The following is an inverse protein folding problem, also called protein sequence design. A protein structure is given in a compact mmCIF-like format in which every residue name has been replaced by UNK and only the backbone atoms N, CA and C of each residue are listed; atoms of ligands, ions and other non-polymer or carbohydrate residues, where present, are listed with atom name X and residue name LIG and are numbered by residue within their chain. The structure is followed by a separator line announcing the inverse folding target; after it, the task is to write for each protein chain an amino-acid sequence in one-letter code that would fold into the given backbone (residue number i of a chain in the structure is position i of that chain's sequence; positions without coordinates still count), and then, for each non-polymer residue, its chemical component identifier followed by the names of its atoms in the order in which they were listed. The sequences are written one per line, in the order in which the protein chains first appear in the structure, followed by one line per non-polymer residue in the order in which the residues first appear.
data_IF_296977618273
#
_entry.id   IF_296977618273
#
_cell.length_a   1.000
_cell.length_b   1.000
_cell.length_c   1.000
_cell.angle_alpha   90.00
_cell.angle_beta   90.00
_cell.angle_gamma   90.00
#
_symmetry.space_group_name_H-M   'P 1'
#
loop_
_entity.id
_entity.type
_entity.pdbx_description
1 polymer ?
#
# COMPACT_ATOMS: atom_id res chain seq x y z
N UNK A 1 4.59 -27.89 3.58
CA UNK A 1 5.45 -28.81 2.83
C UNK A 1 4.60 -29.98 1.93
N UNK A 2 4.79 -30.46 1.42
CA UNK A 2 4.30 -31.64 0.28
C UNK A 2 5.37 -32.75 1.15
N UNK A 3 4.96 -33.96 1.71
CA UNK A 3 5.55 -35.12 2.16
C UNK A 3 4.94 -36.55 0.99
N UNK A 4 5.42 -36.71 -0.24
CA UNK A 4 4.95 -37.44 -0.60
C UNK A 4 4.90 -39.36 -0.29
N UNK A 5 6.09 -39.45 0.75
CA UNK A 5 5.86 -40.40 1.62
C UNK A 5 5.10 -40.40 3.06
N UNK A 6 4.43 -39.22 2.95
CA UNK A 6 2.66 -39.90 4.25
C UNK A 6 2.23 -40.56 3.92
N UNK A 7 1.78 -41.63 4.92
CA UNK A 7 1.17 -42.90 5.34
C UNK A 7 -0.36 -42.28 5.42
N UNK A 8 -0.97 -41.87 4.69
CA UNK A 8 -2.47 -41.78 4.82
C UNK A 8 -3.38 -42.42 5.21
N UNK A 9 -3.30 -44.14 5.04
CA UNK A 9 -4.17 -44.89 5.53
C UNK A 9 -4.24 -44.92 6.78
N UNK A 10 -3.11 -45.30 7.61
CA UNK A 10 -2.87 -44.85 8.78
C UNK A 10 -2.66 -43.94 9.38
N UNK A 11 -3.11 -42.70 8.92
CA UNK A 11 -2.98 -40.97 9.80
C UNK A 11 -4.93 -41.20 9.14
N UNK A 12 -5.64 -42.06 8.82
CA UNK A 12 -7.37 -41.78 8.95
C UNK A 12 -6.89 -42.49 9.86
N UNK A 13 -6.70 -43.83 10.03
CA UNK A 13 -6.80 -44.90 11.23
C UNK A 13 -6.63 -44.02 12.60
N UNK A 14 -5.79 -43.08 12.81
CA UNK A 14 -5.52 -42.55 13.98
C UNK A 14 -6.60 -41.83 14.06
N UNK A 15 -6.72 -40.84 13.34
CA UNK A 15 -7.59 -39.59 12.88
C UNK A 15 -9.15 -40.80 13.98
N UNK A 16 -9.95 -41.21 12.79
CA UNK A 16 -10.48 -42.38 13.62
C UNK A 16 -10.59 -42.54 15.27
N UNK A 17 -9.59 -42.93 15.89
CA UNK A 17 -8.86 -43.39 17.24
C UNK A 17 -9.14 -42.06 18.03
N UNK A 18 -8.16 -41.00 17.16
CA UNK A 18 -8.69 -39.78 18.14
C UNK A 18 -9.66 -39.08 18.73
N UNK A 19 -9.57 -38.90 20.17
CA UNK A 19 -10.52 -38.43 21.43
C UNK A 19 -11.52 -39.36 21.94
N UNK A 20 -11.01 -40.41 21.34
CA UNK A 20 -10.93 -41.75 22.39
C UNK A 20 -10.51 -41.72 24.02
N UNK A 21 -11.02 -42.12 25.27
CA UNK A 21 -10.16 -41.53 26.10
C UNK A 21 -9.00 -42.13 26.94
N UNK A 22 -8.94 -43.07 25.70
CA UNK A 22 -7.88 -44.29 26.22
C UNK A 22 -6.64 -44.29 24.67
N UNK A 23 -7.39 -43.40 24.19
CA UNK A 23 -5.99 -42.81 22.64
C UNK A 23 -4.82 -42.13 23.50
N UNK A 24 -3.52 -42.97 23.39
CA UNK A 24 -2.03 -42.21 23.48
C UNK A 24 -1.48 -42.02 22.14
N UNK A 25 -1.07 -41.78 22.09
CA UNK A 25 0.09 -41.66 20.24
C UNK A 25 1.36 -40.64 21.13
N UNK A 26 2.48 -41.26 21.13
CA UNK A 26 3.35 -40.08 21.25
C UNK A 26 4.33 -39.97 20.19
N UNK A 27 4.98 -38.90 20.06
CA UNK A 27 5.30 -38.19 18.58
C UNK A 27 6.07 -39.02 18.12
N UNK A 28 7.00 -40.30 18.53
CA UNK A 28 7.51 -41.28 17.80
C UNK A 28 6.43 -42.15 17.29
N UNK A 29 6.12 -42.19 17.66
CA UNK A 29 5.41 -43.43 17.36
C UNK A 29 4.48 -43.03 16.17
N UNK A 30 4.10 -41.30 16.24
CA UNK A 30 3.53 -40.82 15.29
C UNK A 30 4.07 -40.77 13.99
N UNK A 31 5.48 -40.23 13.99
CA UNK A 31 6.77 -40.33 13.04
C UNK A 31 6.49 -41.48 12.25
N UNK A 32 6.67 -42.88 12.88
CA UNK A 32 6.84 -43.97 12.80
C UNK A 32 5.64 -44.45 11.94
N UNK A 33 4.46 -44.47 11.98
CA UNK A 33 3.54 -44.33 11.52
C UNK A 33 2.94 -44.04 9.87
N UNK A 34 2.75 -42.38 10.61
CA UNK A 34 2.67 -41.57 9.39
C UNK A 34 3.67 -41.48 8.42
N UNK A 35 4.85 -41.39 8.42
CA UNK A 35 6.45 -40.81 8.13
C UNK A 35 5.74 -39.72 7.75
N UNK A 36 5.75 -38.79 8.94
CA UNK A 36 5.35 -37.46 9.01
C UNK A 36 6.81 -36.52 9.04
N UNK A 37 7.12 -35.38 8.85
CA UNK A 37 8.08 -35.22 8.20
C UNK A 37 8.61 -33.47 9.26
N UNK A 38 7.48 -32.87 10.11
CA UNK A 38 7.12 -32.08 10.31
C UNK A 38 7.37 -31.68 12.10
N UNK A 39 7.88 -33.46 12.55
CA UNK A 39 8.35 -32.96 14.20
C UNK A 39 8.98 -34.29 14.66
N UNK A 40 9.95 -33.73 15.51
CA UNK A 40 10.87 -34.92 16.01
C UNK A 40 11.32 -35.25 17.59
N UNK A 41 10.71 -35.87 18.08
CA UNK A 41 11.22 -35.90 19.52
C UNK A 41 12.73 -36.58 19.78
N UNK A 42 13.39 -35.74 21.01
CA UNK A 42 15.04 -36.63 21.10
C UNK A 42 14.42 -36.92 22.74
N UNK A 43 14.87 -38.45 23.22
CA UNK A 43 14.96 -38.57 24.89
C UNK A 43 16.28 -37.91 25.18
N UNK A 44 16.35 -37.95 26.25
CA UNK A 44 17.30 -37.31 27.43
C UNK A 44 17.46 -36.19 28.24
N UNK A 45 18.41 -36.11 28.87
CA UNK A 45 18.44 -34.85 29.47
C UNK A 45 18.43 -33.51 28.78
N UNK A 46 19.21 -33.63 28.07
CA UNK A 46 19.40 -32.41 26.62
C UNK A 46 18.12 -32.41 25.35
N UNK A 47 17.22 -33.59 25.75
CA UNK A 47 15.79 -33.93 24.51
C UNK A 47 14.51 -32.44 24.80
N UNK A 48 14.10 -33.06 23.86
CA UNK A 48 12.24 -32.62 24.08
C UNK A 48 11.94 -32.69 22.03
N UNK A 49 10.58 -31.90 22.19
CA UNK A 49 9.98 -32.05 20.57
C UNK A 49 10.49 -31.04 20.14
N UNK A 50 10.55 -31.14 18.72
CA UNK A 50 10.83 -30.31 17.81
C UNK A 50 9.94 -30.23 16.80
N UNK A 51 9.61 -28.96 16.34
CA UNK A 51 8.30 -29.05 15.43
C UNK A 51 8.79 -28.36 14.33
N UNK A 52 8.45 -28.36 13.00
CA UNK A 52 7.77 -27.03 11.88
C UNK A 52 7.09 -26.09 12.57
N UNK A 53 7.84 -24.27 12.39
CA UNK A 53 6.93 -23.28 12.94
C UNK A 53 5.13 -23.66 12.83
N UNK A 54 5.01 -24.14 11.75
CA UNK A 54 3.10 -24.05 11.70
C UNK A 54 2.72 -25.02 12.77
N UNK A 55 3.48 -25.94 12.74
CA UNK A 55 3.20 -26.74 14.17
C UNK A 55 3.23 -25.96 15.64
N UNK A 56 4.19 -25.78 16.14
CA UNK A 56 4.39 -24.86 16.83
C UNK A 56 3.68 -23.96 17.40
N UNK A 57 3.13 -23.06 16.23
CA UNK A 57 2.16 -21.95 16.35
C UNK A 57 0.46 -22.74 17.05
N UNK A 58 0.55 -23.53 16.04
CA UNK A 58 -1.08 -24.29 16.13
C UNK A 58 -0.87 -24.74 17.93
N UNK A 59 0.18 -25.47 18.11
CA UNK A 59 0.24 -25.82 19.79
C UNK A 59 -0.03 -24.82 20.69
N UNK A 60 0.98 -23.65 20.58
CA UNK A 60 0.85 -22.27 21.20
C UNK A 60 -0.41 -22.27 21.21
N UNK A 61 -0.95 -22.07 20.24
CA UNK A 61 -2.35 -21.30 20.04
C UNK A 61 -3.42 -22.45 20.95
N UNK A 62 -3.31 -23.48 21.15
CA UNK A 62 -4.21 -24.11 21.68
C UNK A 62 -3.86 -24.42 23.17
N UNK A 63 -2.78 -24.36 23.51
CA UNK A 63 -2.41 -24.06 24.99
C UNK A 63 -2.41 -23.18 25.77
N UNK A 64 -2.34 -21.42 25.02
CA UNK A 64 -3.04 -20.23 25.11
C UNK A 64 -3.65 -19.31 24.75
N UNK A 65 -4.95 -19.28 24.93
CA UNK A 65 -6.48 -18.39 24.02
C UNK A 65 -5.35 -17.41 23.77
N UNK A 66 -4.86 -16.77 25.01
CA UNK A 66 -4.27 -15.53 24.40
C UNK A 66 -3.45 -15.24 23.82
N UNK A 67 -2.27 -16.22 23.52
CA UNK A 67 -1.51 -16.18 22.10
C UNK A 67 -2.28 -16.05 21.13
N UNK A 68 -3.48 -17.23 20.93
CA UNK A 68 -4.55 -16.81 19.58
C UNK A 68 -5.16 -15.27 19.67
N UNK A 69 -4.91 -15.19 20.28
CA UNK A 69 -5.73 -13.24 20.15
C UNK A 69 -4.94 -13.03 19.64
N UNK A 70 -3.47 -12.96 20.57
CA UNK A 70 -2.58 -11.90 19.67
C UNK A 70 -2.06 -12.25 18.17
N UNK A 71 -2.14 -13.21 18.24
CA UNK A 71 -2.00 -13.75 16.66
C UNK A 71 -2.99 -13.55 15.61
N UNK A 72 -3.89 -13.05 16.43
CA UNK A 72 -5.38 -12.49 14.98
C UNK A 72 -5.15 -11.39 14.79
N UNK A 73 -4.83 -10.72 16.30
CA UNK A 73 -4.67 -9.06 16.11
C UNK A 73 -3.28 -8.72 15.29
N UNK A 74 -2.68 -9.50 15.45
CA UNK A 74 -0.88 -9.04 14.90
C UNK A 74 -1.40 -9.45 13.16
N UNK A 75 -1.96 -10.20 12.28
CA UNK A 75 -2.64 -10.89 11.63
C UNK A 75 -3.15 -9.20 10.67
N UNK A 76 -4.41 -9.15 11.57
CA UNK A 76 -4.91 -7.90 11.47
C UNK A 76 -4.25 -6.56 11.05
N UNK A 77 -3.38 -6.54 11.78
CA UNK A 77 -2.51 -5.30 11.71
C UNK A 77 -1.74 -5.60 10.62
N UNK A 78 -0.85 -6.14 9.97
CA UNK A 78 -0.35 -6.77 9.28
C UNK A 78 -0.79 -6.61 7.94
N UNK A 79 -2.14 -6.96 8.12
CA UNK A 79 -3.06 -7.02 6.78
C UNK A 79 -3.56 -5.71 6.46
N UNK A 80 -3.46 -5.18 7.32
CA UNK A 80 -4.02 -3.51 7.53
C UNK A 80 -2.99 -2.90 6.84
N UNK A 81 -2.09 -3.11 7.45
CA UNK A 81 -0.77 -2.06 6.76
C UNK A 81 -0.10 -2.51 5.43
N UNK A 82 0.07 -3.90 5.26
CA UNK A 82 -0.33 -3.88 3.75
C UNK A 82 -1.35 -3.79 2.84
N UNK A 83 -1.84 -3.39 3.04
CA UNK A 83 -3.15 -2.53 2.36
C UNK A 83 -2.75 -1.06 1.61
N UNK A 84 -2.56 -0.77 2.95
CA UNK A 84 -2.01 0.67 3.56
C UNK A 84 -0.85 1.22 2.67
N UNK A 85 0.12 -0.03 2.31
CA UNK A 85 1.59 0.26 1.63
C UNK A 85 0.88 -0.07 0.29
N UNK A 86 0.49 -1.31 -0.13
CA UNK A 86 -0.57 -1.43 -1.72
C UNK A 86 -1.04 0.21 -2.45
N UNK A 87 -2.01 0.42 -1.12
CA UNK A 87 -2.71 1.58 -1.87
C UNK A 87 -1.50 2.42 -1.74
N UNK A 88 -0.80 3.27 -1.22
CA UNK A 88 0.22 4.25 -1.29
C UNK A 88 1.21 3.82 -2.61
N UNK A 89 1.54 2.87 -2.74
CA UNK A 89 2.65 2.60 -4.25
C UNK A 89 1.85 2.69 -5.18
N UNK A 90 0.41 2.14 -6.01
CA UNK A 90 0.22 2.15 -6.35
C UNK A 90 -0.29 3.78 -6.95
N UNK A 91 -0.83 4.57 -5.97
CA UNK A 91 -0.75 6.06 -6.15
C UNK A 91 0.16 7.09 -6.52
N UNK A 92 1.66 6.24 -6.07
CA UNK A 92 2.51 6.87 -6.46
C UNK A 92 2.98 6.23 -7.71
N UNK A 93 2.91 5.42 -8.24
CA UNK A 93 3.31 5.14 -9.49
C UNK A 93 2.12 5.75 -10.25
N UNK A 94 1.05 6.06 -10.26
CA UNK A 94 0.21 6.71 -10.90
C UNK A 94 0.33 8.20 -10.81
N UNK A 95 1.09 8.74 -9.76
CA UNK A 95 1.32 10.48 -9.91
C UNK A 95 2.83 9.83 -10.56
N UNK A 96 3.35 9.43 -10.78
CA UNK A 96 4.63 9.55 -11.75
C UNK A 96 4.44 9.69 -12.89
N UNK A 97 3.22 8.82 -13.52
CA UNK A 97 3.11 8.42 -14.86
C UNK A 97 1.98 10.00 -15.07
N UNK A 98 1.53 10.47 -14.53
CA UNK A 98 0.80 11.56 -14.54
C UNK A 98 1.41 12.52 -14.45
N UNK A 99 2.42 12.64 -13.64
CA UNK A 99 3.60 14.21 -13.93
C UNK A 99 4.38 13.80 -15.31
N UNK A 100 4.68 12.78 -15.35
CA UNK A 100 5.38 12.47 -16.96
C UNK A 100 5.07 12.61 -18.27
N UNK A 101 3.56 12.32 -18.23
CA UNK A 101 2.68 13.04 -19.20
C UNK A 101 2.66 14.42 -19.00
N UNK A 102 2.48 15.00 -18.04
CA UNK A 102 1.91 16.48 -18.40
C UNK A 102 3.61 17.39 -18.55
N UNK A 103 4.70 17.00 -18.28
CA UNK A 103 5.71 17.62 -18.49
C UNK A 103 6.28 16.60 -19.92
N UNK A 104 6.06 16.14 -20.80
CA UNK A 104 5.87 15.47 -21.90
C UNK A 104 5.05 16.75 -22.58
N UNK A 105 3.73 16.48 -22.07
CA UNK A 105 2.66 18.02 -23.00
C UNK A 105 3.23 19.10 -22.93
N UNK A 106 4.50 20.01 -21.77
CA UNK A 106 4.72 20.98 -21.68
C UNK A 106 5.82 21.35 -22.83
N UNK A 107 6.69 20.22 -22.59
CA UNK A 107 8.18 20.00 -23.33
C UNK A 107 7.64 20.31 -24.99
N UNK A 108 6.66 19.27 -25.37
CA UNK A 108 6.18 19.43 -27.06
C UNK A 108 5.55 20.94 -27.30
N UNK A 109 4.41 20.81 -25.91
CA UNK A 109 3.83 22.23 -26.90
C UNK A 109 3.96 23.59 -26.36
N UNK A 110 4.88 23.85 -25.10
CA UNK A 110 5.28 25.10 -24.36
C UNK A 110 6.48 25.42 -24.15
N UNK A 111 7.47 24.62 -24.59
CA UNK A 111 9.22 24.94 -24.84
C UNK A 111 9.72 25.07 -26.42
N UNK A 112 9.96 26.31 -26.59
CA UNK A 112 10.65 26.30 -28.00
C UNK A 112 11.68 25.04 -28.17
N UNK A 113 12.19 24.93 -28.93
CA UNK A 113 13.60 24.08 -29.33
C UNK A 113 14.80 24.89 -29.04
N UNK A 114 14.77 25.63 -29.14
CA UNK A 114 16.16 26.81 -29.19
C UNK A 114 16.27 27.38 -27.87
N UNK A 115 15.19 27.18 -26.58
CA UNK A 115 15.29 27.58 -25.47
C UNK A 115 16.51 27.00 -24.36
N UNK A 116 17.31 27.88 -23.37
CA UNK A 116 18.26 27.38 -22.67
C UNK A 116 17.55 26.80 -21.73
N UNK A 117 18.77 26.01 -20.94
CA UNK A 117 18.15 24.83 -20.06
C UNK A 117 17.68 25.29 -18.80
N UNK A 118 18.28 26.69 -18.76
CA UNK A 118 17.15 27.47 -17.49
C UNK A 118 15.94 28.19 -17.92
N UNK A 119 15.57 28.45 -19.00
CA UNK A 119 14.76 29.00 -19.74
C UNK A 119 12.95 27.51 -19.81
N UNK A 120 13.61 26.99 -20.03
CA UNK A 120 12.85 25.77 -19.32
C UNK A 120 12.80 25.32 -18.51
N UNK A 121 13.49 25.30 -17.63
CA UNK A 121 13.16 25.07 -16.00
C UNK A 121 12.39 26.06 -15.43
N UNK A 122 12.29 27.38 -15.51
CA UNK A 122 11.42 28.45 -15.26
C UNK A 122 9.82 27.52 -16.09
N UNK A 123 9.79 27.42 -17.64
CA UNK A 123 8.43 26.67 -17.61
C UNK A 123 7.81 26.05 -17.05
N UNK A 124 8.90 24.87 -16.71
CA UNK A 124 8.09 23.74 -15.86
C UNK A 124 7.70 24.20 -14.89
N UNK A 125 8.10 25.25 -13.85
CA UNK A 125 8.10 25.81 -12.58
C UNK A 125 6.62 26.44 -12.57
N UNK A 126 6.53 27.61 -13.65
CA UNK A 126 5.54 27.82 -14.36
C UNK A 126 4.00 27.08 -14.09
N UNK A 127 4.42 26.46 -15.16
CA UNK A 127 3.16 25.45 -15.14
C UNK A 127 2.50 24.01 -14.18
N UNK A 128 3.75 24.09 -13.09
CA UNK A 128 3.45 23.68 -11.96
C UNK A 128 3.07 24.43 -10.83
N UNK A 129 3.15 25.56 -10.99
CA UNK A 129 2.55 26.84 -9.95
C UNK A 129 1.32 27.10 -10.35
N UNK A 130 0.87 26.63 -12.10
CA UNK A 130 -0.81 26.76 -12.56
C UNK A 130 -1.59 25.83 -11.65
N UNK A 131 -0.91 24.35 -11.52
CA UNK A 131 -1.54 23.42 -10.78
C UNK A 131 -1.84 23.98 -9.13
N UNK A 132 -0.66 24.35 -8.70
CA UNK A 132 -0.61 24.63 -7.22
C UNK A 132 -1.94 25.93 -7.09
N UNK A 133 -1.99 26.73 -7.96
CA UNK A 133 -2.69 27.24 -7.84
C UNK A 133 -4.08 27.64 -7.93
N UNK A 134 -4.18 26.51 -9.06
CA UNK A 134 -5.84 26.21 -9.17
C UNK A 134 -6.05 24.83 -7.88
N UNK A 135 -5.21 24.23 -7.44
CA UNK A 135 -5.70 23.17 -6.09
C UNK A 135 -5.50 23.95 -4.94
N UNK A 136 -4.77 24.82 -4.47
CA UNK A 136 -4.07 25.60 -3.24
C UNK A 136 -4.77 26.84 -3.15
N UNK A 137 -4.44 27.71 -4.19
CA UNK A 137 -5.06 28.88 -4.18
C UNK A 137 -3.58 29.64 -4.18
N UNK A 138 -2.17 29.15 -4.14
CA UNK A 138 -1.30 29.59 -4.02
C UNK A 138 0.10 29.09 -4.87
N UNK A 139 1.42 30.09 -5.43
CA UNK A 139 2.11 29.33 -6.17
C UNK A 139 3.34 28.72 -4.90
N UNK A 140 3.99 27.85 -5.36
CA UNK A 140 5.25 27.25 -4.53
C UNK A 140 5.80 27.99 -3.81
N UNK A 141 6.41 29.06 -4.41
CA UNK A 141 6.57 30.48 -3.89
C UNK A 141 5.96 31.09 -2.59
N UNK A 142 5.01 31.46 -2.79
CA UNK A 142 3.97 31.96 -1.43
C UNK A 142 3.85 31.06 -0.50
N UNK A 143 3.74 29.68 -0.78
CA UNK A 143 3.41 28.62 0.10
C UNK A 143 5.00 28.65 1.00
N UNK A 144 6.19 28.49 0.65
CA UNK A 144 7.34 29.61 1.01
C UNK A 144 7.62 30.10 1.95
N UNK A 145 6.60 31.06 1.71
CA UNK A 145 7.05 32.46 2.27
C UNK A 145 6.26 31.91 3.62
N UNK A 146 4.97 31.24 3.56
CA UNK A 146 3.87 31.14 4.54
C UNK A 146 4.21 30.44 5.52
N UNK A 147 5.65 29.54 5.18
CA UNK A 147 5.76 28.14 6.19
C UNK A 147 7.18 27.91 6.28
N UNK A 148 7.83 29.27 6.73
CA UNK A 148 9.44 29.13 6.27
C UNK A 148 10.11 28.26 7.56
N UNK A 149 9.26 27.77 8.31
CA UNK A 149 9.73 26.50 9.55
C UNK A 149 9.73 24.95 8.55
N UNK A 150 8.85 24.41 7.71
CA UNK A 150 8.58 23.61 7.21
C UNK A 150 9.31 23.04 5.86
N UNK A 151 10.23 22.24 6.06
CA UNK A 151 10.98 21.49 4.97
C UNK A 151 10.38 20.83 3.64
N UNK A 152 10.57 20.59 2.54
CA UNK A 152 10.14 20.61 1.16
C UNK A 152 9.26 21.70 0.30
N UNK A 153 7.89 21.34 0.18
CA UNK A 153 6.81 21.81 -0.68
C UNK A 153 5.63 21.59 -0.25
N UNK A 154 4.55 22.29 -0.52
CA UNK A 154 3.34 22.25 -0.86
C UNK A 154 2.29 20.63 -1.43
N UNK A 155 2.42 20.60 -1.78
CA UNK A 155 2.55 18.89 -2.08
C UNK A 155 2.96 17.71 -0.58
N UNK A 156 4.26 17.97 -0.10
CA UNK A 156 4.31 17.03 1.19
C UNK A 156 3.78 17.27 2.16
N UNK A 157 2.68 18.49 2.05
CA UNK A 157 1.71 18.55 3.05
C UNK A 157 0.45 18.37 2.84
N UNK A 158 0.07 17.84 1.71
CA UNK A 158 -1.30 17.60 1.07
C UNK A 158 -2.03 16.43 1.49
N UNK A 159 -3.02 16.67 1.50
CA UNK A 159 -3.79 15.15 2.15
C UNK A 159 -3.63 14.38 1.12
N UNK A 160 -4.48 13.21 1.27
CA UNK A 160 -4.45 11.97 0.10
C UNK A 160 -5.72 12.11 -0.74
N UNK A 161 -6.79 12.80 -0.32
CA UNK A 161 -7.70 13.52 -1.22
C UNK A 161 -7.25 14.56 -2.56
N UNK A 162 -6.20 15.65 -1.72
CA UNK A 162 -5.76 16.68 -2.60
C UNK A 162 -4.56 16.21 -3.35
N UNK A 163 -3.23 15.10 -3.43
CA UNK A 163 -3.26 14.31 -3.92
C UNK A 163 -3.54 13.64 -5.02
N UNK A 164 -4.42 13.04 -5.07
CA UNK A 164 -5.58 12.49 -6.23
C UNK A 164 -5.86 13.61 -7.32
N UNK A 165 -6.30 14.69 -6.18
CA UNK A 165 -7.10 15.60 -7.08
C UNK A 165 -6.20 16.14 -7.82
N UNK A 166 -4.63 16.11 -7.20
CA UNK A 166 -3.75 16.78 -8.38
C UNK A 166 -3.15 16.26 -9.40
N UNK A 167 -2.99 14.63 -9.23
CA UNK A 167 -2.70 14.03 -10.10
C UNK A 167 -3.63 13.69 -11.24
N UNK A 168 -4.97 13.49 -11.27
CA UNK A 168 -5.73 14.14 -12.07
C UNK A 168 -5.92 15.15 -13.14
N UNK A 169 -5.47 16.19 -11.91
CA UNK A 169 -5.16 17.40 -13.06
C UNK A 169 -4.13 17.76 -13.58
N UNK A 170 -3.05 16.88 -13.20
CA UNK A 170 -1.95 16.65 -13.85
C UNK A 170 -2.00 16.69 -15.75
N UNK A 171 -2.45 15.34 -15.70
CA UNK A 171 -3.29 14.42 -16.61
C UNK A 171 -3.98 15.42 -17.05
N UNK A 172 -4.95 15.89 -17.01
CA UNK A 172 -6.54 16.87 -17.78
C UNK A 172 -5.73 17.69 -17.93
N UNK A 173 -4.62 18.54 -17.37
CA UNK A 173 -3.59 20.03 -18.29
C UNK A 173 -3.07 19.72 -19.52
N UNK A 174 -2.34 18.46 -19.21
CA UNK A 174 -1.85 17.86 -20.58
C UNK A 174 -2.60 17.76 -21.70
N UNK A 175 -3.92 17.36 -21.31
CA UNK A 175 -4.76 17.40 -22.69
C UNK A 175 -4.77 18.78 -23.16
N UNK A 176 -5.20 19.81 -22.03
CA UNK A 176 -5.47 21.37 -22.33
C UNK A 176 -4.28 22.02 -23.00
N UNK A 177 -3.23 21.45 -22.81
CA UNK A 177 -2.05 22.03 -23.35
C UNK A 177 -2.13 21.35 -24.51
N UNK A 178 -2.01 19.91 -25.02
CA UNK A 178 -2.28 19.64 -26.56
C UNK A 178 -3.40 20.33 -27.34
N UNK A 179 -4.13 20.55 -26.39
CA UNK A 179 -5.22 21.97 -27.20
C UNK A 179 -5.13 22.95 -27.53
N UNK A 180 -3.87 23.50 -27.08
CA UNK A 180 -3.34 25.02 -27.51
C UNK A 180 -4.55 26.18 -26.52
N UNK A 181 -5.14 25.47 -25.46
CA UNK A 181 -5.45 26.29 -24.36
C UNK A 181 -5.03 27.08 -23.63
N UNK A 182 -4.83 28.68 -23.69
CA UNK A 182 -4.35 29.20 -22.73
C UNK A 182 -4.38 29.46 -21.53
N UNK A 183 -2.88 29.55 -20.92
CA UNK A 183 -2.98 29.30 -19.46
C UNK A 183 -3.78 29.79 -18.78
N UNK A 184 -4.25 31.02 -18.78
CA UNK A 184 -5.27 31.60 -17.69
C UNK A 184 -6.50 30.97 -17.99
N UNK A 185 -7.19 30.78 -19.35
CA UNK A 185 -8.07 29.48 -19.05
C UNK A 185 -8.07 28.47 -18.49
N UNK A 186 -6.70 27.94 -18.56
CA UNK A 186 -6.65 26.67 -18.12
C UNK A 186 -6.29 27.01 -16.55
N UNK A 187 -5.79 27.53 -15.67
CA UNK A 187 -6.10 27.99 -14.41
C UNK A 187 -7.34 27.71 -14.46
N UNK A 188 -8.57 28.46 -14.96
CA UNK A 188 -9.89 28.90 -14.31
C UNK A 188 -10.54 27.12 -14.56
N UNK A 189 -10.14 26.67 -15.38
CA UNK A 189 -10.89 24.99 -15.58
C UNK A 189 -10.21 24.38 -14.87
N UNK A 190 -9.05 24.25 -14.66
CA UNK A 190 -8.82 23.25 -13.58
C UNK A 190 -8.79 23.75 -12.28
N UNK A 191 -9.35 24.85 -11.87
CA UNK A 191 -9.83 25.54 -10.48
C UNK A 191 -10.86 24.51 -10.05
N UNK A 192 -11.92 24.95 -11.31
CA UNK A 192 -13.26 24.27 -11.29
C UNK A 192 -13.44 22.87 -11.02
N UNK A 193 -12.86 22.48 -11.79
CA UNK A 193 -12.66 20.31 -11.86
C UNK A 193 -11.72 20.21 -10.36
N UNK A 194 -11.40 20.87 -9.78
CA UNK A 194 -10.37 20.68 -8.46
C UNK A 194 -11.24 21.21 -7.36
N UNK A 195 -12.25 22.06 -7.69
CA UNK A 195 -13.28 22.29 -6.36
C UNK A 195 -14.46 21.11 -6.54
N UNK A 196 -15.02 20.50 -7.64
CA UNK A 196 -15.66 19.27 -8.12
C UNK A 196 -15.37 17.79 -7.57
N UNK A 197 -14.15 17.75 -7.93
CA UNK A 197 -13.72 16.59 -7.56
C UNK A 197 -12.92 16.55 -5.96
N UNK A 198 -12.83 17.48 -5.26
CA UNK A 198 -12.40 17.53 -4.20
C UNK A 198 -13.64 17.15 -3.36
N UNK A 199 -15.29 17.67 -3.76
CA UNK A 199 -16.39 17.70 -3.49
C UNK A 199 -16.57 16.24 -3.29
N UNK A 200 -16.86 15.59 -4.47
CA UNK A 200 -16.70 14.03 -4.18
C UNK A 200 -15.93 13.07 -3.82
N UNK A 201 -14.48 13.73 -3.41
CA UNK A 201 -13.38 12.37 -2.55
C UNK A 201 -13.88 12.90 -1.62
N UNK A 202 -14.62 14.14 -0.65
CA UNK A 202 -14.50 14.13 0.21
C UNK A 202 -15.63 13.72 0.82
N UNK A 203 -17.24 13.75 -0.18
CA UNK A 203 -18.28 12.79 0.50
C UNK A 203 -18.25 10.96 0.38
N UNK A 204 -16.98 11.09 -0.58
CA UNK A 204 -17.08 9.25 -0.54
C UNK A 204 -15.56 9.04 0.63
N UNK A 205 -15.17 9.80 1.53
CA UNK A 205 -14.52 9.27 2.61
C UNK A 205 -14.69 8.68 3.07
N UNK A 206 -14.30 7.11 3.52
CA UNK A 206 -15.01 6.15 3.92
C UNK A 206 -15.59 6.11 5.46
N UNK A 207 -14.83 7.06 6.31
CA UNK A 207 -14.56 7.66 7.76
C UNK A 207 -16.07 7.73 7.57
N UNK A 208 -17.18 8.34 6.90
CA UNK A 208 -18.03 8.69 6.82
C UNK A 208 -19.27 7.47 7.10
N UNK A 209 -18.89 6.62 6.73
CA UNK A 209 -19.22 5.12 6.47
C UNK A 209 -19.67 4.37 8.05
N UNK A 210 -18.60 4.18 8.66
CA UNK A 210 -18.47 3.62 10.16
C UNK A 210 -18.77 4.63 11.40
N UNK A 211 -19.91 5.33 11.25
CA UNK A 211 -20.66 5.97 12.10
C UNK A 211 -21.69 5.06 12.58
#
# INVERSE_FOLDING_TARGET
MYNPDFNSPEFEGIKNTAGLNRFILSVKQWVEKTNSRGIIAKAGRYGGTYAHKDIAFEFATWVSPQFKLYLIQEFERMKSDEQKQLAWSAKRELSKINYRIHTDAIKGNLIPAEVTHEQAAMKYAEEADVLNVAMFGMTAKQWREANPELKGNIRDYATINELICLSNMENINAVLINDGMPQGERLVKLNQIAIRQMQVLEDNDGRKLLK
#
